data_IF_635797368863
#
_entry.id   IF_635797368863
#
_cell.length_a   1.000
_cell.length_b   1.000
_cell.length_c   1.000
_cell.angle_alpha   90.00
_cell.angle_beta   90.00
_cell.angle_gamma   90.00
#
_symmetry.space_group_name_H-M   'P 1'
#
loop_
_entity.id
_entity.type
_entity.pdbx_description
1 polymer ?
#
# COMPACT_ATOMS: atom_id res chain seq x y z
N UNK A 1 -10.82 -17.18 8.81
CA UNK A 1 -9.88 -16.13 9.92
C UNK A 1 -8.57 -16.51 9.65
N UNK A 2 -8.16 -14.80 9.04
CA UNK A 2 -6.77 -14.40 8.95
C UNK A 2 -6.15 -14.88 10.36
N UNK A 3 -5.24 -14.95 9.91
CA UNK A 3 -3.79 -15.49 11.47
C UNK A 3 -3.95 -14.35 11.92
N UNK A 4 -3.46 -14.08 13.23
CA UNK A 4 -2.95 -12.68 13.99
C UNK A 4 -2.36 -12.14 13.56
N UNK A 5 -0.94 -13.12 13.04
CA UNK A 5 0.26 -12.26 12.70
C UNK A 5 0.25 -11.83 11.07
N UNK A 6 -0.53 -12.31 10.88
CA UNK A 6 -1.14 -11.82 9.32
C UNK A 6 -1.89 -10.14 9.35
N UNK A 7 -2.68 -10.12 10.41
CA UNK A 7 -3.47 -9.10 10.89
C UNK A 7 -3.11 -8.03 11.29
N UNK A 8 -1.84 -8.12 12.05
CA UNK A 8 -0.97 -7.09 12.43
C UNK A 8 -0.29 -6.69 11.55
N UNK A 9 0.43 -7.71 10.56
CA UNK A 9 1.25 -6.97 9.43
C UNK A 9 0.41 -6.35 8.66
N UNK A 10 -0.64 -6.42 8.06
CA UNK A 10 -1.87 -5.31 7.65
C UNK A 10 -1.98 -4.33 7.95
N UNK A 11 -2.18 -4.02 9.26
CA UNK A 11 -2.29 -2.97 10.26
C UNK A 11 -1.13 -2.02 10.68
N UNK A 12 0.00 -2.66 10.43
CA UNK A 12 1.30 -1.77 10.75
C UNK A 12 1.92 -1.75 8.83
N UNK A 13 1.24 -2.40 8.13
CA UNK A 13 1.31 -1.97 6.66
C UNK A 13 0.20 -0.50 6.64
N UNK A 14 -0.71 -0.91 6.81
CA UNK A 14 -1.88 0.81 6.52
C UNK A 14 -0.93 1.92 7.39
N UNK A 15 -0.89 1.74 8.21
CA UNK A 15 -0.26 2.83 9.63
C UNK A 15 0.70 3.37 8.79
N UNK A 16 1.97 2.41 8.94
CA UNK A 16 3.30 2.97 8.49
C UNK A 16 3.30 3.65 7.02
N UNK A 17 2.91 2.80 6.19
CA UNK A 17 3.05 3.04 4.95
C UNK A 17 1.57 3.85 3.91
N UNK A 18 0.60 3.06 3.89
CA UNK A 18 -0.41 3.71 3.18
C UNK A 18 -1.28 4.98 3.39
N UNK A 19 -1.25 5.31 5.40
CA UNK A 19 -1.88 6.35 5.30
C UNK A 19 -0.63 7.61 5.01
N UNK A 20 0.50 7.54 5.26
CA UNK A 20 1.60 8.49 5.13
C UNK A 20 1.65 8.68 3.17
N UNK A 21 1.53 7.66 3.28
CA UNK A 21 2.23 7.70 1.41
C UNK A 21 0.52 8.01 0.44
N UNK A 22 -0.23 7.66 0.98
CA UNK A 22 -1.79 8.11 0.12
C UNK A 22 -2.40 8.70 0.54
N UNK A 23 -3.38 8.58 2.18
CA UNK A 23 -3.95 9.23 2.75
C UNK A 23 -4.21 10.51 3.27
N UNK A 24 -3.16 11.90 2.43
CA UNK A 24 -3.45 12.92 1.73
C UNK A 24 -4.30 13.38 1.06
N UNK A 25 -4.54 12.24 -0.13
CA UNK A 25 -5.33 12.53 -1.42
C UNK A 25 -6.57 11.52 -1.17
N UNK A 26 -7.45 12.64 -1.45
CA UNK A 26 -8.98 12.21 -1.67
C UNK A 26 -9.02 11.30 -2.74
N UNK A 27 -9.91 10.16 -1.92
CA UNK A 27 -10.22 8.88 -2.41
C UNK A 27 -10.26 9.07 -4.21
N UNK A 28 -10.89 10.29 -4.44
CA UNK A 28 -11.69 10.14 -5.67
C UNK A 28 -10.63 10.83 -6.61
N UNK A 29 -9.86 11.60 -6.23
CA UNK A 29 -8.65 12.26 -6.73
C UNK A 29 -7.22 11.21 -6.41
N UNK A 30 -7.64 9.86 -6.16
CA UNK A 30 -6.33 8.92 -5.97
C UNK A 30 -5.84 8.40 -7.40
N UNK A 31 -4.76 8.60 -8.38
CA UNK A 31 -4.68 7.96 -9.87
C UNK A 31 -3.60 6.71 -9.78
N UNK A 32 -3.76 6.15 -10.99
CA UNK A 32 -2.74 5.19 -10.87
C UNK A 32 -1.14 5.36 -10.69
N UNK A 33 -1.02 6.72 -11.10
CA UNK A 33 0.27 7.38 -11.00
C UNK A 33 1.12 7.26 -9.58
N UNK A 34 -0.64 7.83 -8.85
CA UNK A 34 0.20 8.10 -7.03
C UNK A 34 0.53 6.51 -6.93
N UNK A 35 -0.79 5.07 -6.94
CA UNK A 35 -0.42 4.06 -6.79
C UNK A 35 1.18 3.44 -7.39
N UNK A 36 1.13 3.88 -8.25
CA UNK A 36 3.09 3.28 -8.62
C UNK A 36 4.07 4.13 -8.05
N UNK A 37 4.08 5.45 -7.80
CA UNK A 37 4.42 6.08 -6.95
C UNK A 37 5.31 5.86 -5.80
N UNK A 38 4.11 5.46 -4.88
CA UNK A 38 3.97 4.80 -3.50
C UNK A 38 4.39 3.70 -3.27
N UNK A 39 4.20 2.96 -4.69
CA UNK A 39 5.28 1.62 -4.45
C UNK A 39 6.54 1.42 -5.12
N UNK A 40 7.02 2.55 -5.36
CA UNK A 40 8.11 2.62 -6.35
C UNK A 40 8.97 3.10 -5.07
N UNK A 41 8.47 3.73 -4.30
CA UNK A 41 8.93 4.84 -3.04
C UNK A 41 9.19 3.90 -1.79
N UNK A 42 7.80 2.55 -1.80
CA UNK A 42 7.72 1.99 -0.73
C UNK A 42 8.85 0.51 -1.25
N UNK A 43 9.46 0.42 -2.52
CA UNK A 43 10.34 -0.27 -2.91
C UNK A 43 11.75 -0.07 -2.66
N UNK A 44 11.66 1.06 -2.74
CA UNK A 44 13.84 2.00 -2.71
C UNK A 44 13.34 2.28 -0.93
N UNK A 45 12.44 2.72 -0.45
CA UNK A 45 12.77 3.40 1.19
C UNK A 45 11.47 2.68 2.00
N UNK A 46 10.96 2.01 1.81
CA UNK A 46 10.02 1.42 2.58
C UNK A 46 10.27 1.00 4.19
N UNK A 47 11.87 0.83 3.93
CA UNK A 47 12.71 -0.48 5.66
C UNK A 47 12.58 0.92 6.69
N UNK A 48 11.82 0.85 7.72
CA UNK A 48 11.95 1.72 8.86
C UNK A 48 12.63 0.63 10.22
N UNK A 49 12.78 -0.17 10.38
CA UNK A 49 13.84 -0.96 10.71
C UNK A 49 15.05 -2.08 10.37
N UNK A 50 15.93 -1.67 11.06
CA UNK A 50 17.28 -2.16 10.87
C UNK A 50 17.68 -1.40 9.72
N UNK A 51 17.56 -0.46 9.31
CA UNK A 51 17.99 0.38 8.24
C UNK A 51 19.27 0.31 7.57
N UNK A 52 20.38 0.24 8.87
CA UNK A 52 21.53 0.77 8.93
C UNK A 52 21.97 -0.52 8.50
N UNK A 53 21.84 -1.90 8.61
CA UNK A 53 22.24 -2.79 8.71
C UNK A 53 22.09 -3.92 7.72
N UNK A 54 20.97 -3.39 6.93
CA UNK A 54 20.34 -4.06 5.61
C UNK A 54 19.64 -2.95 4.66
N UNK A 55 19.87 -1.80 4.90
CA UNK A 55 19.70 -0.66 3.81
C UNK A 55 18.50 -0.28 3.61
N UNK A 56 17.66 0.49 2.97
CA UNK A 56 15.74 1.20 3.13
C UNK A 56 15.58 0.78 1.85
N UNK A 57 16.05 -0.45 1.26
CA UNK A 57 14.55 -0.99 0.43
C UNK A 57 13.85 -2.10 1.23
N UNK A 58 13.11 -2.12 0.59
CA UNK A 58 11.94 -3.38 0.92
C UNK A 58 11.87 -4.75 0.15
N UNK A 59 11.72 -5.66 0.78
CA UNK A 59 11.55 -7.32 -0.27
C UNK A 59 10.41 -7.03 -1.07
N UNK A 60 11.08 -7.51 -1.91
CA UNK A 60 9.35 -7.58 -3.52
C UNK A 60 8.45 -8.43 -2.61
N UNK A 61 8.67 -9.25 -2.13
CA UNK A 61 7.06 -9.93 -0.99
C UNK A 61 6.49 -8.85 -0.34
N UNK A 62 6.98 -7.88 0.13
CA UNK A 62 6.31 -6.93 1.02
C UNK A 62 5.26 -5.76 -0.02
N UNK A 63 6.35 -5.67 -0.77
CA UNK A 63 5.98 -4.57 -2.10
C UNK A 63 4.41 -5.10 -2.31
N UNK A 64 4.51 -6.91 -2.66
CA UNK A 64 3.09 -7.42 -3.35
C UNK A 64 2.16 -7.46 -2.21
N UNK A 65 2.82 -7.78 -0.89
CA UNK A 65 1.51 -7.62 0.20
C UNK A 65 1.08 -6.31 0.33
N UNK A 66 1.53 -5.19 0.38
CA UNK A 66 0.79 -3.93 0.21
C UNK A 66 0.13 -3.63 -0.81
N UNK A 67 0.81 -3.85 -2.11
CA UNK A 67 -0.04 -3.73 -3.42
C UNK A 67 -1.88 -4.59 -3.16
N UNK A 68 -1.78 -5.94 -2.43
CA UNK A 68 -2.96 -6.63 -2.14
C UNK A 68 -3.80 -6.01 -1.17
N UNK A 69 -3.32 -5.43 -0.33
CA UNK A 69 -4.09 -4.57 0.83
C UNK A 69 -4.53 -3.44 0.14
N UNK A 70 -3.91 -2.83 -0.25
CA UNK A 70 -4.24 -1.51 -1.09
C UNK A 70 -5.33 -1.96 -1.93
N UNK A 71 -5.24 -2.76 -2.82
CA UNK A 71 -6.40 -3.09 -3.83
C UNK A 71 -7.47 -3.49 -3.25
N UNK A 72 -7.55 -4.37 -2.11
CA UNK A 72 -8.71 -5.15 -1.75
C UNK A 72 -9.71 -3.82 -1.05
N UNK A 73 -8.93 -2.57 0.00
CA UNK A 73 -9.54 -1.43 -0.17
C UNK A 73 -10.30 -0.75 -0.56
N UNK A 74 -9.34 -0.47 -1.96
CA UNK A 74 -10.05 -0.40 -3.28
C UNK A 74 -10.98 -0.12 -3.88
N UNK A 75 -10.89 -1.72 -4.11
CA UNK A 75 -11.97 -2.72 -4.73
C UNK A 75 -13.51 -2.30 -3.42
N UNK A 76 -13.20 -2.79 -2.86
CA UNK A 76 -14.37 -1.98 -1.51
C UNK A 76 -14.88 -0.51 -1.62
N UNK A 77 -13.99 0.22 -1.43
CA UNK A 77 -14.16 1.18 -2.24
C UNK A 77 -15.11 1.69 -3.55
N UNK A 78 -14.62 0.96 -4.63
CA UNK A 78 -15.79 1.02 -5.65
C UNK A 78 -16.91 0.43 -5.66
N UNK A 79 -17.30 -0.86 -4.58
CA UNK A 79 -18.29 -1.69 -4.25
C UNK A 79 -19.15 -0.99 -3.64
N UNK A 80 -18.85 0.11 -2.33
CA UNK A 80 -19.39 1.45 -1.62
C UNK A 80 -19.55 2.50 -2.39
N UNK A 81 -19.01 2.41 -3.51
CA UNK A 81 -19.58 3.64 -4.55
C UNK A 81 -18.48 4.77 -4.07
N UNK A 82 -18.12 4.91 -3.87
CA UNK A 82 -16.94 6.20 -3.43
C UNK A 82 -15.94 6.20 -4.41
N UNK A 83 -15.40 5.20 -5.38
CA UNK A 83 -14.76 5.79 -6.94
C UNK A 83 -15.73 4.38 -7.65
N UNK A 84 -15.16 5.00 -9.25
CA UNK A 84 -15.86 4.63 -10.16
C UNK A 84 -15.16 3.50 -10.24
N UNK A 85 -13.61 3.41 -10.52
CA UNK A 85 -12.58 2.52 -10.69
C UNK A 85 -11.54 2.36 -9.41
N UNK A 86 -10.92 1.18 -9.16
CA UNK A 86 -9.85 0.60 -8.52
C UNK A 86 -8.54 1.43 -9.49
N UNK A 87 -7.86 2.68 -8.91
CA UNK A 87 -6.93 3.07 -9.76
C UNK A 87 -5.38 2.47 -9.54
N UNK A 88 -5.38 1.25 -8.71
CA UNK A 88 -4.49 0.21 -8.62
C UNK A 88 -3.95 -0.84 -9.23
N UNK A 89 -5.05 -1.02 -10.42
CA UNK A 89 -5.17 -2.51 -11.39
C UNK A 89 -4.26 -1.83 -12.41
N UNK A 90 -4.28 -0.98 -12.66
CA UNK A 90 -2.94 -0.44 -13.86
C UNK A 90 -1.56 -0.33 -13.42
N UNK A 91 -1.12 -0.22 -12.11
CA UNK A 91 -0.11 -0.64 -11.65
C UNK A 91 1.30 -1.63 -12.45
N UNK A 92 2.41 -1.17 -12.80
CA UNK A 92 3.07 -2.50 -13.24
C UNK A 92 3.87 -2.46 -12.35
#
# INVERSE_FOLDING_TARGET
SIRPTTQKGYEEWIYVHAIPGLGHIPLNKLTQADCQKFLNEMKANGRKTHRDTKGPEMAERSVRSCYHVIRMALDRAVKDGLIKKNPILGVK
#
